data_IF_068005516870
#
_entry.id   IF_068005516870
#
_cell.length_a   1.000
_cell.length_b   1.000
_cell.length_c   1.000
_cell.angle_alpha   90.00
_cell.angle_beta   90.00
_cell.angle_gamma   90.00
#
_symmetry.space_group_name_H-M   'P 1'
#
loop_
_entity.id
_entity.type
_entity.pdbx_description
1 polymer ?
#
# COMPACT_ATOMS: atom_id res chain seq x y z
N UNK A 1 42.15 12.31 1.88
CA UNK A 1 41.33 11.98 2.70
C UNK A 1 39.98 12.32 2.28
N UNK A 2 38.73 11.22 2.26
CA UNK A 2 37.63 11.72 2.02
C UNK A 2 36.81 10.57 3.26
N UNK A 3 35.83 11.14 3.96
CA UNK A 3 34.88 10.48 4.89
C UNK A 3 33.54 9.99 3.97
N UNK A 4 33.29 9.02 4.31
CA UNK A 4 32.06 9.25 4.18
C UNK A 4 31.00 9.29 5.42
N UNK A 5 30.33 10.34 5.42
CA UNK A 5 28.81 10.88 5.85
C UNK A 5 28.41 9.63 5.55
N UNK A 6 27.68 9.03 6.74
CA UNK A 6 27.00 7.69 7.02
C UNK A 6 25.78 7.87 7.40
N UNK A 7 24.65 8.68 6.07
CA UNK A 7 23.34 9.15 6.23
C UNK A 7 22.75 7.58 6.70
N UNK A 8 22.57 7.67 8.03
CA UNK A 8 21.63 6.43 8.63
C UNK A 8 20.21 6.68 8.61
N UNK A 9 19.62 6.15 7.21
CA UNK A 9 18.20 6.67 7.44
C UNK A 9 17.83 5.83 8.39
N UNK A 10 17.32 6.13 9.82
CA UNK A 10 16.75 5.44 10.91
C UNK A 10 15.45 5.22 10.35
N UNK A 11 15.01 3.49 10.12
CA UNK A 11 13.96 3.06 9.76
C UNK A 11 13.07 3.28 11.12
N UNK A 12 12.21 4.34 11.65
CA UNK A 12 11.67 3.97 12.74
C UNK A 12 10.65 2.88 12.32
N UNK A 13 10.65 2.10 13.44
CA UNK A 13 10.01 0.86 13.72
C UNK A 13 8.52 1.66 14.32
N UNK A 14 7.42 1.51 12.81
CA UNK A 14 6.28 2.02 13.14
C UNK A 14 5.20 1.25 13.61
N UNK A 15 6.08 -0.06 14.36
CA UNK A 15 4.67 -0.42 15.35
C UNK A 15 5.76 -0.53 16.43
N UNK A 16 5.30 0.04 17.94
CA UNK A 16 5.83 0.31 19.06
C UNK A 16 4.89 -1.31 19.98
N UNK A 17 5.48 -2.28 20.32
CA UNK A 17 5.66 -3.52 20.18
C UNK A 17 4.24 -4.42 21.30
N UNK A 18 3.32 -3.71 21.26
CA UNK A 18 1.84 -4.26 22.04
C UNK A 18 0.49 -3.21 21.40
N UNK A 19 -0.05 -5.04 21.20
CA UNK A 19 -2.07 -4.22 20.84
C UNK A 19 -2.32 -4.26 19.62
N UNK A 20 -1.12 -4.32 18.35
CA UNK A 20 -1.48 -3.88 17.16
C UNK A 20 -2.04 -5.32 16.44
N UNK A 21 -3.14 -4.80 15.27
CA UNK A 21 -4.00 -6.49 14.97
C UNK A 21 -3.10 -6.32 13.65
N UNK A 22 -2.18 -8.01 13.11
CA UNK A 22 -1.59 -8.03 12.34
C UNK A 22 -2.57 -8.93 11.42
N UNK A 23 -3.56 -9.60 11.75
CA UNK A 23 -4.48 -10.41 11.06
C UNK A 23 -5.02 -10.00 10.08
N UNK A 24 -6.38 -10.44 9.38
CA UNK A 24 -6.73 -10.04 8.36
C UNK A 24 -7.78 -8.74 8.62
N UNK A 25 -7.57 -7.64 7.49
CA UNK A 25 -8.76 -6.84 7.49
C UNK A 25 -10.31 -7.80 7.80
N UNK A 26 -10.27 -6.56 8.80
CA UNK A 26 -12.14 -6.57 8.87
C UNK A 26 -13.01 -5.93 8.26
N UNK A 27 -13.99 -6.15 7.87
CA UNK A 27 -15.26 -5.12 7.17
C UNK A 27 -15.36 -4.09 7.96
N UNK A 28 -15.48 -3.84 8.81
CA UNK A 28 -15.77 -2.96 9.91
C UNK A 28 -14.40 -2.15 10.22
N UNK A 29 -13.02 -2.14 10.07
CA UNK A 29 -11.79 -2.30 10.12
C UNK A 29 -11.76 -1.03 8.84
N UNK A 30 -12.30 -1.84 7.78
CA UNK A 30 -12.13 -0.69 6.29
C UNK A 30 -13.29 0.29 6.11
N UNK A 31 -14.79 0.03 6.52
CA UNK A 31 -15.63 1.17 6.65
C UNK A 31 -15.27 2.33 7.35
N UNK A 32 -14.69 1.82 8.17
CA UNK A 32 -13.81 3.07 9.06
C UNK A 32 -12.58 3.65 8.79
N UNK A 33 -11.63 2.98 7.77
CA UNK A 33 -10.67 3.75 7.22
C UNK A 33 -11.56 4.31 5.67
N UNK A 34 -12.22 3.62 5.17
CA UNK A 34 -13.02 4.57 3.99
C UNK A 34 -13.75 5.66 4.21
N UNK A 35 -14.29 5.97 5.47
CA UNK A 35 -15.39 6.99 5.95
C UNK A 35 -14.09 7.96 6.55
N UNK A 36 -13.22 7.88 7.28
CA UNK A 36 -12.19 8.35 7.60
C UNK A 36 -11.67 9.62 6.32
N UNK A 37 -11.23 8.52 5.16
CA UNK A 37 -10.41 9.05 3.71
C UNK A 37 -11.49 10.26 2.95
N UNK A 38 -12.69 9.39 3.49
CA UNK A 38 -13.68 10.35 2.52
C UNK A 38 -13.94 11.71 3.38
N UNK A 39 -13.91 11.91 4.77
CA UNK A 39 -13.59 12.85 5.51
C UNK A 39 -12.81 13.87 5.48
N UNK A 40 -11.57 13.17 5.46
CA UNK A 40 -10.67 13.83 5.90
C UNK A 40 -9.44 14.06 4.15
N UNK A 41 -9.83 13.46 3.25
CA UNK A 41 -8.65 12.95 2.11
C UNK A 41 -7.68 11.89 2.88
N UNK A 42 -7.19 11.59 1.70
CA UNK A 42 -6.23 10.50 1.70
C UNK A 42 -4.70 11.27 2.55
N UNK A 43 -3.97 10.25 2.99
CA UNK A 43 -2.62 10.74 3.77
C UNK A 43 -2.57 10.74 5.07
N UNK A 44 -1.55 11.21 5.35
CA UNK A 44 -1.20 11.40 7.28
C UNK A 44 -0.97 10.11 7.83
N UNK A 45 -0.90 8.97 6.71
CA UNK A 45 -1.00 7.34 7.49
C UNK A 45 -0.32 7.42 8.57
N UNK A 46 0.50 7.88 9.33
CA UNK A 46 1.43 7.62 10.73
C UNK A 46 0.96 7.79 11.63
N UNK A 47 -0.39 9.20 11.37
CA UNK A 47 -0.86 9.95 12.45
C UNK A 47 -2.34 9.08 12.37
N UNK A 48 -3.35 8.93 11.45
CA UNK A 48 -4.65 7.91 10.83
C UNK A 48 -4.58 7.32 11.35
N UNK A 49 -3.76 6.49 12.31
CA UNK A 49 -4.56 4.96 13.26
C UNK A 49 -5.01 5.89 14.47
N UNK A 50 -4.48 6.72 15.43
CA UNK A 50 -4.27 7.11 16.10
C UNK A 50 -5.71 7.89 16.53
N UNK A 51 -6.28 8.92 15.32
CA UNK A 51 -7.47 9.58 14.72
C UNK A 51 -8.62 8.74 14.71
N UNK A 52 -8.66 7.47 14.42
CA UNK A 52 -10.06 6.83 14.01
C UNK A 52 -9.85 5.87 15.13
N UNK A 53 -8.79 6.02 16.36
CA UNK A 53 -8.94 4.53 17.24
C UNK A 53 -8.35 3.46 16.39
N UNK A 54 -8.08 3.45 15.01
CA UNK A 54 -7.89 2.05 14.26
C UNK A 54 -6.76 0.94 14.82
N UNK A 55 -6.68 0.22 15.81
CA UNK A 55 -5.59 -0.73 16.32
C UNK A 55 -4.67 -1.00 15.57
N UNK A 56 -3.93 -0.55 13.94
CA UNK A 56 -3.38 -1.17 12.74
C UNK A 56 -2.34 0.33 12.86
N UNK A 57 -0.93 -0.29 12.32
CA UNK A 57 -0.42 0.04 12.12
C UNK A 57 -0.16 1.59 10.52
N UNK A 58 0.53 2.27 10.38
CA UNK A 58 0.08 3.64 10.06
C UNK A 58 0.50 2.87 7.98
N UNK A 59 1.30 1.81 8.30
CA UNK A 59 2.04 1.34 6.93
C UNK A 59 0.79 0.23 6.49
N UNK A 60 0.58 -0.74 6.97
CA UNK A 60 -0.97 -1.53 7.25
C UNK A 60 -1.89 -0.89 6.86
N UNK A 61 -2.36 0.39 7.16
CA UNK A 61 -3.12 1.54 6.66
C UNK A 61 -3.44 1.77 5.32
N UNK A 62 -2.08 1.98 5.14
CA UNK A 62 -1.72 2.49 3.54
C UNK A 62 -2.09 1.46 2.61
N UNK A 63 -1.29 0.45 2.88
CA UNK A 63 -1.12 -1.25 1.96
C UNK A 63 -2.42 -1.70 1.61
N UNK A 64 -4.05 -1.57 2.83
CA UNK A 64 -4.65 -1.50 2.35
C UNK A 64 -5.67 -0.65 1.68
N UNK A 65 -5.49 0.73 2.22
CA UNK A 65 -6.19 1.94 1.03
C UNK A 65 -5.42 1.79 -0.37
N UNK A 66 -4.45 1.43 -0.86
CA UNK A 66 -3.75 1.39 -1.69
C UNK A 66 -3.94 0.20 -2.74
N UNK A 67 -4.03 -0.95 -2.01
CA UNK A 67 -4.35 -2.26 -2.87
C UNK A 67 -5.92 -2.63 -2.67
N UNK A 68 -6.53 -1.91 -2.10
CA UNK A 68 -8.07 -2.96 -2.14
C UNK A 68 -9.52 -1.90 -2.01
N UNK A 69 -8.70 -0.65 -1.22
CA UNK A 69 -10.06 0.09 -0.73
C UNK A 69 -10.52 1.36 -1.61
N UNK A 70 -9.39 2.05 -2.23
CA UNK A 70 -9.35 2.92 -3.23
C UNK A 70 -10.22 3.03 -4.26
N UNK A 71 -11.16 3.68 -4.47
CA UNK A 71 -11.80 3.81 -5.49
C UNK A 71 -11.21 3.36 -7.13
N UNK A 72 -10.31 3.71 -7.57
CA UNK A 72 -9.64 3.89 -8.65
C UNK A 72 -8.69 2.67 -8.93
N UNK A 73 -8.88 1.48 -8.06
CA UNK A 73 -8.17 -0.22 -7.95
C UNK A 73 -9.12 -0.31 -8.42
N UNK A 74 -8.80 -0.89 -10.03
CA UNK A 74 -9.71 -2.31 -10.59
C UNK A 74 -9.58 -3.32 -9.81
N UNK A 75 -11.14 -4.04 -9.81
CA UNK A 75 -11.13 -4.98 -8.95
C UNK A 75 -12.23 -6.38 -9.82
N UNK A 76 -11.11 -7.15 -10.22
CA UNK A 76 -11.99 -8.50 -10.97
C UNK A 76 -10.79 -8.81 -12.22
N UNK A 77 -11.63 -9.28 -13.24
CA UNK A 77 -10.68 -10.17 -14.25
C UNK A 77 -9.56 -8.79 -14.83
N UNK A 78 -8.35 -9.36 -14.66
CA UNK A 78 -7.82 -8.35 -15.70
C UNK A 78 -7.50 -8.44 -17.16
N UNK A 79 -7.72 -7.97 -17.83
CA UNK A 79 -7.72 -7.89 -19.61
C UNK A 79 -6.01 -8.22 -20.08
N UNK A 80 -6.68 -9.52 -20.68
CA UNK A 80 -5.52 -9.97 -21.60
C UNK A 80 -4.38 -9.09 -22.10
N UNK A 81 -4.78 -7.57 -22.49
CA UNK A 81 -3.59 -7.09 -22.96
C UNK A 81 -2.63 -6.58 -21.89
N UNK A 82 -3.73 -6.20 -20.64
CA UNK A 82 -2.89 -5.30 -19.01
C UNK A 82 -1.99 -6.60 -19.05
N UNK A 83 -2.21 -7.83 -19.40
CA UNK A 83 -1.46 -9.61 -18.28
C UNK A 83 -0.11 -9.25 -19.26
N UNK A 84 -0.57 -9.19 -20.48
CA UNK A 84 0.73 -8.45 -21.81
C UNK A 84 1.48 -7.35 -21.38
N UNK A 85 1.30 -6.44 -20.53
CA UNK A 85 1.55 -5.17 -19.94
C UNK A 85 2.43 -5.20 -18.75
N UNK A 86 1.56 -5.89 -18.11
CA UNK A 86 2.30 -6.52 -16.72
C UNK A 86 3.73 -7.09 -17.11
N UNK A 87 4.07 -8.07 -18.18
CA UNK A 87 4.84 -9.66 -18.46
C UNK A 87 6.13 -8.03 -19.03
N UNK A 88 5.75 -7.50 -19.96
CA UNK A 88 6.82 -6.45 -20.45
C UNK A 88 7.44 -5.07 -19.40
N UNK A 89 6.55 -4.60 -18.59
CA UNK A 89 6.70 -3.62 -17.93
C UNK A 89 7.87 -4.25 -16.60
N UNK A 90 7.68 -5.92 -16.53
CA UNK A 90 8.13 -6.14 -15.61
C UNK A 90 9.67 -6.70 -16.45
N UNK A 91 9.77 -7.26 -16.91
CA UNK A 91 11.19 -7.30 -18.08
C UNK A 91 12.13 -6.14 -17.94
N UNK A 92 11.22 -4.68 -18.57
CA UNK A 92 11.93 -3.53 -18.78
C UNK A 92 12.55 -2.96 -17.25
N UNK A 93 11.80 -3.01 -15.63
CA UNK A 93 11.81 -2.13 -14.53
C UNK A 93 12.08 -2.97 -13.85
N UNK A 94 11.76 -4.82 -13.68
CA UNK A 94 12.09 -5.21 -12.60
C UNK A 94 10.84 -5.21 -11.82
N UNK A 95 11.30 -5.26 -10.57
CA UNK A 95 10.39 -5.48 -9.09
C UNK A 95 10.29 -4.15 -8.83
N UNK A 96 9.92 -3.04 -9.71
CA UNK A 96 9.33 -1.64 -9.64
C UNK A 96 7.99 -1.52 -9.44
N UNK A 97 7.31 -2.12 -8.77
CA UNK A 97 5.62 -2.35 -8.62
C UNK A 97 4.68 -0.87 -8.91
N UNK A 98 5.71 -0.33 -8.09
CA UNK A 98 4.67 1.05 -7.39
C UNK A 98 4.90 2.00 -8.58
N UNK A 99 5.39 1.44 -9.94
CA UNK A 99 6.00 2.07 -11.45
C UNK A 99 4.46 1.28 -12.29
N UNK A 100 4.83 -0.18 -12.54
CA UNK A 100 3.86 -1.09 -12.85
C UNK A 100 2.49 -0.48 -12.89
N UNK A 101 2.07 -0.67 -11.32
CA UNK A 101 1.03 -0.40 -10.81
C UNK A 101 0.25 1.12 -11.30
N UNK A 102 1.47 2.18 -11.23
CA UNK A 102 0.56 3.46 -11.84
C UNK A 102 0.20 3.22 -13.39
N UNK A 103 0.71 2.38 -14.28
CA UNK A 103 0.03 2.34 -15.47
C UNK A 103 -0.79 1.61 -15.61
N UNK A 104 -1.49 0.72 -14.87
CA UNK A 104 -2.28 -0.31 -14.80
C UNK A 104 -3.85 -0.30 -13.96
N UNK A 105 -3.36 0.45 -13.05
CA UNK A 105 -4.53 0.70 -11.52
C UNK A 105 -4.92 -0.34 -11.06
N UNK A 106 -3.81 -1.81 -11.09
CA UNK A 106 -4.54 -3.16 -10.20
C UNK A 106 -3.64 -2.57 -8.99
N UNK A 107 -4.13 -3.32 -8.13
CA UNK A 107 -3.26 -3.89 -6.70
C UNK A 107 -1.99 -4.39 -7.21
N UNK A 108 -1.09 -4.19 -5.97
CA UNK A 108 0.63 -4.42 -6.47
C UNK A 108 0.16 -6.39 -6.03
N UNK A 109 -0.51 -6.65 -5.59
CA UNK A 109 -0.98 -8.08 -4.89
C UNK A 109 -1.63 -8.76 -6.23
N UNK A 110 -2.08 -8.04 -6.72
CA UNK A 110 -2.58 -8.47 -8.37
C UNK A 110 -1.42 -8.62 -9.19
N UNK A 111 -0.39 -7.84 -9.56
CA UNK A 111 0.83 -7.86 -10.26
C UNK A 111 1.71 -9.01 -9.38
N UNK A 112 1.75 -9.45 -8.40
CA UNK A 112 2.33 -10.52 -8.01
C UNK A 112 1.51 -12.18 -8.81
N UNK A 113 0.64 -11.91 -9.09
CA UNK A 113 -0.12 -13.55 -9.65
C UNK A 113 0.65 -13.32 -11.21
N UNK A 114 1.17 -12.75 -11.96
CA UNK A 114 1.09 -12.67 -13.29
C UNK A 114 2.66 -12.78 -13.31
N UNK A 115 3.37 -12.52 -12.43
CA UNK A 115 4.91 -12.23 -12.31
C UNK A 115 5.49 -13.45 -11.78
#
# INVERSE_FOLDING_TARGET
>A
MRTPSSTATSKTSCCSKMGINRGPWKPEDDEVLENYITREGEGRWRTLPKRVGLLRCGKSIRLRWMNYLRPSVKRGRIAHDEEDLILRLHQLLGNRYSIIRNHIKISTTAIHAYI
#
